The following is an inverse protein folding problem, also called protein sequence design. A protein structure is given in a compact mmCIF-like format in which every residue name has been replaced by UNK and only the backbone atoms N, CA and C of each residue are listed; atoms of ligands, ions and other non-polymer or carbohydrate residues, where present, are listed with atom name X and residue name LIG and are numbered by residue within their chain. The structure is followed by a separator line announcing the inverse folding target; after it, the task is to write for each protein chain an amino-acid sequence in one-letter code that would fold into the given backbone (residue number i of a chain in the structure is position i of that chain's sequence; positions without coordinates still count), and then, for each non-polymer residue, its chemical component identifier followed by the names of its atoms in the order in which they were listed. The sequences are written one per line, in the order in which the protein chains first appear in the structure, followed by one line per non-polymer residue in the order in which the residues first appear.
data_IF_729847007525
#
_entry.id   IF_729847007525
#
_cell.length_a   1.000
_cell.length_b   1.000
_cell.length_c   1.000
_cell.angle_alpha   90.00
_cell.angle_beta   90.00
_cell.angle_gamma   90.00
#
_symmetry.space_group_name_H-M   'P 1'
#
loop_
_entity.id
_entity.type
_entity.pdbx_description
1 polymer ?
#
# COMPACT_ATOMS: atom_id res chain seq x y z
N UNK A 1 4.21 12.25 -13.08
CA UNK A 1 3.05 13.32 -12.96
C UNK A 1 3.53 14.49 -11.58
N UNK A 2 4.16 15.63 -11.97
CA UNK A 2 4.13 16.10 -10.73
C UNK A 2 3.46 16.28 -9.64
N UNK A 3 2.94 15.91 -8.74
CA UNK A 3 2.02 15.68 -7.83
C UNK A 3 1.90 17.31 -7.00
N UNK A 4 0.79 17.60 -7.05
CA UNK A 4 -0.09 18.80 -6.02
C UNK A 4 -0.29 18.52 -4.77
N UNK A 5 -0.08 19.74 -4.23
CA UNK A 5 -0.59 19.62 -2.29
C UNK A 5 -2.34 19.28 -3.01
N UNK A 6 -2.90 18.91 -1.50
CA UNK A 6 -3.86 18.57 -1.69
C UNK A 6 -5.14 20.25 -1.55
N UNK A 7 -4.30 20.96 -1.29
CA UNK A 7 -4.60 22.86 -1.45
C UNK A 7 -4.88 23.11 -2.94
N UNK A 8 -3.95 22.83 -3.26
CA UNK A 8 -4.00 23.02 -4.96
C UNK A 8 -4.59 22.44 -5.72
N UNK A 9 -5.05 21.08 -5.77
CA UNK A 9 -6.06 20.63 -6.14
C UNK A 9 -7.46 20.90 -5.18
N UNK A 10 -7.69 21.25 -4.34
CA UNK A 10 -8.49 21.87 -4.10
C UNK A 10 -9.28 23.14 -4.77
N UNK A 11 -8.44 24.07 -5.05
CA UNK A 11 -8.22 25.26 -5.66
C UNK A 11 -8.36 25.11 -7.31
N UNK A 12 -8.05 24.29 -7.72
CA UNK A 12 -8.01 23.62 -9.29
C UNK A 12 -9.77 23.07 -9.73
N UNK A 13 -10.44 22.29 -8.54
CA UNK A 13 -11.42 21.92 -8.92
C UNK A 13 -12.60 23.48 -8.49
N UNK A 14 -12.06 24.10 -7.51
CA UNK A 14 -13.15 25.48 -7.35
C UNK A 14 -13.45 26.18 -8.53
N UNK A 15 -11.68 26.60 -9.41
CA UNK A 15 -11.95 27.17 -10.52
C UNK A 15 -12.39 26.44 -11.64
N UNK A 16 -12.41 25.09 -11.84
CA UNK A 16 -12.50 24.25 -12.64
C UNK A 16 -14.56 24.02 -12.82
N UNK A 17 -15.00 24.32 -11.24
CA UNK A 17 -16.21 24.64 -11.16
C UNK A 17 -16.93 26.19 -11.61
N UNK A 18 -16.23 26.86 -11.45
CA UNK A 18 -16.75 29.00 -11.88
C UNK A 18 -16.30 28.42 -13.54
N UNK A 19 -15.51 28.19 -13.21
CA UNK A 19 -15.36 28.27 -15.32
C UNK A 19 -16.78 27.25 -16.10
N UNK A 20 -17.37 26.76 -15.71
CA UNK A 20 -18.23 25.71 -16.22
C UNK A 20 -17.99 24.70 -17.29
N UNK A 21 -16.55 23.84 -16.17
CA UNK A 21 -16.43 22.74 -16.61
C UNK A 21 -15.26 23.21 -18.12
N UNK A 22 -14.90 24.26 -18.33
CA UNK A 22 -13.85 24.59 -19.14
C UNK A 22 -12.70 24.62 -19.14
N UNK A 23 -12.13 23.56 -19.68
CA UNK A 23 -10.72 23.19 -18.89
C UNK A 23 -9.59 24.29 -19.78
N UNK A 24 -9.72 24.87 -20.84
CA UNK A 24 -9.23 25.91 -21.20
C UNK A 24 -9.54 27.23 -20.95
N UNK A 25 -10.24 27.50 -20.30
CA UNK A 25 -10.11 28.87 -19.45
C UNK A 25 -9.89 28.76 -18.06
N UNK A 26 -9.92 27.18 -17.61
CA UNK A 26 -9.68 27.18 -16.16
C UNK A 26 -8.14 27.40 -16.11
N UNK A 27 -7.31 26.76 -16.88
CA UNK A 27 -5.67 26.89 -16.94
C UNK A 27 -5.02 28.61 -16.91
N UNK A 28 -6.16 29.17 -18.03
CA UNK A 28 -5.73 31.29 -17.92
C UNK A 28 -5.65 31.41 -16.49
N UNK A 29 -7.65 31.06 -16.28
CA UNK A 29 -7.64 31.71 -14.76
C UNK A 29 -6.91 31.70 -13.39
N UNK A 30 -6.54 30.00 -13.34
CA UNK A 30 -5.50 29.96 -12.76
C UNK A 30 -4.28 30.68 -12.49
N UNK A 31 -3.75 30.85 -14.01
CA UNK A 31 -2.38 31.72 -13.83
C UNK A 31 -2.51 33.59 -13.17
N UNK A 32 -4.14 33.97 -13.90
CA UNK A 32 -4.23 35.22 -13.21
C UNK A 32 -4.52 35.14 -11.88
N UNK A 33 -5.16 33.98 -11.02
CA UNK A 33 -5.60 33.46 -9.77
C UNK A 33 -4.10 34.01 -9.02
N UNK A 34 -3.17 33.12 -9.49
CA UNK A 34 -1.99 32.72 -8.55
C UNK A 34 -0.98 32.74 -9.59
N UNK A 35 0.09 33.82 -9.81
CA UNK A 35 1.06 34.04 -10.62
C UNK A 35 2.16 34.02 -10.23
N UNK A 36 2.04 33.41 -9.01
CA UNK A 36 3.45 33.10 -7.87
C UNK A 36 3.42 31.50 -8.30
N UNK A 37 2.61 30.87 -8.84
CA UNK A 37 2.78 29.64 -8.39
C UNK A 37 3.67 28.98 -8.79
N UNK A 38 4.83 28.20 -8.52
CA UNK A 38 5.74 27.36 -8.86
C UNK A 38 5.59 26.71 -10.12
N UNK A 39 4.60 26.27 -10.41
CA UNK A 39 4.15 25.38 -11.66
C UNK A 39 2.85 25.40 -12.20
N UNK A 40 2.54 25.25 -13.35
CA UNK A 40 0.80 26.15 -13.60
C UNK A 40 0.62 24.35 -13.88
N UNK A 41 -0.90 23.84 -13.97
CA UNK A 41 -1.68 22.86 -14.26
C UNK A 41 -1.53 23.03 -15.25
N UNK A 42 -1.63 21.75 -16.66
CA UNK A 42 -2.62 21.53 -17.76
C UNK A 42 -4.02 21.31 -17.42
N UNK A 43 -4.55 21.32 -18.40
CA UNK A 43 -5.93 21.42 -18.83
C UNK A 43 -6.70 20.02 -17.96
N UNK A 44 -5.70 19.31 -18.69
CA UNK A 44 -5.94 17.52 -17.78
C UNK A 44 -5.73 17.46 -16.56
N UNK A 45 -5.42 18.02 -15.46
CA UNK A 45 -5.29 17.87 -14.10
C UNK A 45 -6.64 17.93 -13.86
N UNK A 46 -6.98 19.59 -14.45
CA UNK A 46 -8.30 19.85 -13.95
C UNK A 46 -9.80 18.77 -14.24
N UNK A 47 -9.60 18.44 -14.92
CA UNK A 47 -10.66 17.65 -15.62
C UNK A 47 -10.13 15.92 -14.19
N UNK A 48 -9.40 15.99 -14.34
CA UNK A 48 -8.36 14.70 -13.61
C UNK A 48 -9.07 14.61 -12.10
N UNK A 49 -8.89 15.81 -11.89
CA UNK A 49 -9.35 16.57 -10.16
C UNK A 49 -10.76 15.94 -10.03
N UNK A 50 -11.58 16.91 -10.65
CA UNK A 50 -13.26 16.72 -10.63
C UNK A 50 -13.66 15.49 -10.90
N UNK A 51 -13.14 14.73 -12.00
CA UNK A 51 -13.54 13.12 -12.09
C UNK A 51 -13.11 12.28 -11.15
N UNK A 52 -12.10 12.70 -10.44
CA UNK A 52 -11.88 12.06 -9.58
C UNK A 52 -12.60 12.06 -7.71
N UNK A 53 -12.86 13.60 -7.55
CA UNK A 53 -13.57 14.17 -6.66
C UNK A 53 -14.98 13.84 -6.62
N UNK A 54 -15.31 13.76 -8.08
CA UNK A 54 -16.97 13.42 -8.10
C UNK A 54 -17.52 11.72 -8.08
N UNK A 55 -16.41 10.90 -8.89
CA UNK A 55 -16.52 9.44 -9.21
C UNK A 55 -15.98 8.99 -8.21
N UNK A 56 -15.17 9.33 -7.57
CA UNK A 56 -14.21 8.68 -6.24
C UNK A 56 -14.28 9.01 -4.93
N UNK A 57 -14.99 9.93 -5.06
CA UNK A 57 -14.66 10.57 -3.44
C UNK A 57 -12.82 10.86 -3.05
N UNK A 58 -12.23 11.09 -3.64
CA UNK A 58 -10.92 11.71 -3.56
C UNK A 58 -10.19 12.31 -4.02
N UNK A 59 -8.93 13.12 -3.64
CA UNK A 59 -8.31 13.90 -4.74
C UNK A 59 -6.80 13.36 -5.40
N UNK A 60 -6.61 13.30 -5.75
CA UNK A 60 -5.42 12.96 -7.18
C UNK A 60 -4.15 12.70 -5.54
N UNK A 61 -3.89 11.36 -5.03
CA UNK A 61 -3.53 11.26 -3.88
C UNK A 61 -1.62 11.15 -4.43
N UNK A 62 -1.09 11.85 -3.93
CA UNK A 62 0.49 12.03 -3.64
C UNK A 62 1.28 10.75 -3.48
N UNK A 63 0.57 9.74 -2.41
CA UNK A 63 1.39 8.42 -2.25
C UNK A 63 1.39 7.39 -3.37
N UNK A 64 2.70 7.90 -3.62
CA UNK A 64 3.41 6.70 -4.42
C UNK A 64 3.87 5.73 -3.76
N UNK A 65 2.96 4.37 -2.91
CA UNK A 65 3.58 3.64 -2.23
C UNK A 65 2.25 3.02 -2.60
N UNK A 66 1.05 2.61 -3.03
CA UNK A 66 0.26 1.41 -3.38
C UNK A 66 1.38 0.66 -3.90
N UNK A 67 2.13 -0.56 -3.41
CA UNK A 67 2.90 -1.36 -3.89
C UNK A 67 1.64 -2.03 -4.45
N UNK A 68 2.01 -3.31 -5.46
CA UNK A 68 1.27 -4.32 -6.58
C UNK A 68 0.41 -5.29 -5.45
N UNK A 69 -1.10 -4.73 -5.54
CA UNK A 69 -2.39 -5.37 -4.81
C UNK A 69 -1.67 -7.40 -4.09
N UNK A 70 -1.55 -7.35 -3.41
CA UNK A 70 -1.09 -8.66 -2.29
C UNK A 70 -1.43 -10.09 -3.16
N UNK A 71 0.07 -10.15 -3.25
CA UNK A 71 -0.04 -11.85 -4.40
C UNK A 71 -0.90 -12.41 -3.80
N UNK A 72 -1.71 -13.48 -4.44
CA UNK A 72 -3.00 -14.68 -3.77
C UNK A 72 -2.19 -15.63 -2.59
N UNK A 73 -0.85 -16.12 -3.37
CA UNK A 73 0.31 -16.52 -2.82
C UNK A 73 0.78 -15.65 -1.20
N UNK A 74 0.17 -14.50 -0.56
CA UNK A 74 0.50 -13.76 0.19
C UNK A 74 -0.59 -14.59 1.90
N UNK A 75 -1.99 -14.66 1.17
CA UNK A 75 -2.76 -14.91 1.84
C UNK A 75 -2.57 -16.49 2.09
N UNK A 76 -2.32 -17.81 1.30
CA UNK A 76 -1.43 -18.88 1.03
C UNK A 76 -0.49 -19.34 2.54
N UNK A 77 0.60 -18.06 2.84
CA UNK A 77 1.64 -18.13 3.57
C UNK A 77 1.07 -17.68 4.81
N UNK A 78 0.16 -16.95 5.17
CA UNK A 78 -0.72 -16.16 6.34
C UNK A 78 -1.38 -17.41 6.67
N UNK A 79 -2.13 -17.73 5.91
CA UNK A 79 -3.04 -18.88 6.52
C UNK A 79 -2.43 -20.39 7.19
N UNK A 80 -1.56 -20.50 5.67
CA UNK A 80 -0.07 -21.53 6.80
C UNK A 80 0.19 -21.83 7.92
N UNK A 81 0.55 -20.31 8.19
CA UNK A 81 1.17 -19.61 9.95
C UNK A 81 -0.18 -19.60 10.40
N UNK A 82 -0.89 -19.05 10.61
CA UNK A 82 -2.25 -19.19 11.22
C UNK A 82 -3.02 -20.33 12.02
N UNK A 83 -2.50 -22.00 11.07
CA UNK A 83 -2.56 -23.09 11.51
C UNK A 83 -1.94 -23.45 11.76
N UNK A 84 -0.68 -23.47 12.03
CA UNK A 84 0.23 -23.99 12.95
C UNK A 84 1.64 -22.60 12.74
N UNK A 85 1.45 -22.18 14.04
CA UNK A 85 2.73 -21.31 14.58
C UNK A 85 4.01 -21.81 14.92
N UNK A 86 3.72 -23.14 15.19
CA UNK A 86 5.15 -24.09 15.63
C UNK A 86 6.09 -24.41 13.89
N UNK A 87 4.98 -23.77 12.69
CA UNK A 87 6.15 -24.20 11.59
C UNK A 87 6.78 -23.36 11.17
N UNK A 88 8.29 -24.17 10.75
CA UNK A 88 9.05 -23.57 10.13
C UNK A 88 8.92 -22.78 8.73
N UNK A 89 9.71 -21.78 8.55
CA UNK A 89 9.74 -21.37 6.76
C UNK A 89 9.82 -21.87 6.01
N UNK A 90 10.43 -22.89 6.15
CA UNK A 90 11.10 -23.79 5.44
C UNK A 90 9.74 -25.17 5.08
N UNK A 91 9.30 -25.36 5.76
CA UNK A 91 8.04 -26.45 6.08
C UNK A 91 6.78 -25.24 5.24
N UNK A 92 6.37 -23.96 5.95
CA UNK A 92 5.74 -23.15 4.64
C UNK A 92 6.06 -23.10 3.47
N UNK A 93 7.12 -23.11 2.79
CA UNK A 93 7.62 -23.23 1.06
C UNK A 93 7.25 -24.89 1.19
N UNK A 94 7.12 -25.71 1.60
CA UNK A 94 6.72 -27.30 1.09
C UNK A 94 5.22 -27.26 1.00
N UNK A 95 4.83 -26.51 1.95
CA UNK A 95 3.34 -26.70 1.92
C UNK A 95 2.56 -25.71 1.06
N UNK A 96 2.62 -24.38 0.73
CA UNK A 96 2.32 -23.81 -0.15
C UNK A 96 3.24 -23.13 -1.51
N UNK A 97 4.27 -24.07 -1.49
CA UNK A 97 5.31 -23.98 -2.78
C UNK A 97 5.80 -22.28 -2.91
N UNK A 98 5.72 -21.19 -1.99
CA UNK A 98 5.65 -20.24 -2.06
C UNK A 98 7.53 -20.55 -1.66
N UNK A 99 8.27 -19.87 -2.59
CA UNK A 99 9.58 -19.84 -2.15
C UNK A 99 10.15 -19.21 -0.86
N UNK A 100 11.34 -19.73 0.01
CA UNK A 100 11.14 -19.69 1.43
C UNK A 100 11.77 -17.89 1.50
N UNK A 101 12.46 -17.46 0.82
CA UNK A 101 12.72 -15.80 0.66
C UNK A 101 11.48 -14.69 0.83
N UNK A 102 10.27 -15.48 -0.39
CA UNK A 102 9.16 -14.56 -0.32
C UNK A 102 8.60 -14.70 1.25
N UNK A 103 8.21 -16.61 1.25
CA UNK A 103 7.18 -16.20 2.61
C UNK A 103 8.11 -15.46 3.83
N UNK A 104 9.34 -15.47 4.25
CA UNK A 104 10.01 -14.72 5.03
C UNK A 104 9.63 -12.99 5.18
N UNK A 105 9.56 -12.94 3.82
CA UNK A 105 9.27 -11.15 3.87
C UNK A 105 8.27 -11.04 3.84
N UNK A 106 6.84 -11.84 3.32
CA UNK A 106 5.56 -11.89 3.95
C UNK A 106 5.31 -11.82 5.36
N UNK A 107 5.61 -12.73 6.32
CA UNK A 107 5.76 -13.10 7.63
C UNK A 107 6.70 -11.94 8.18
N UNK A 108 7.88 -11.29 7.86
CA UNK A 108 8.05 -10.24 8.24
C UNK A 108 7.69 -8.71 8.56
N UNK A 109 6.63 -8.61 6.90
CA UNK A 109 5.58 -7.25 6.97
C UNK A 109 4.45 -7.32 7.52
N UNK A 110 4.04 -8.91 8.23
CA UNK A 110 3.21 -9.00 8.96
C UNK A 110 3.32 -8.74 10.65
N UNK A 111 4.75 -8.68 10.79
CA UNK A 111 5.34 -9.03 12.26
C UNK A 111 5.20 -10.46 12.71
N UNK A 112 4.70 -11.39 11.97
CA UNK A 112 4.68 -12.42 12.17
C UNK A 112 6.02 -13.60 12.64
N UNK A 113 6.25 -14.13 13.87
CA UNK A 113 7.40 -14.93 13.58
C UNK A 113 7.05 -16.75 14.66
N UNK A 114 6.75 -17.44 13.46
CA UNK A 114 7.32 -18.47 13.44
C UNK A 114 8.17 -19.02 14.17
N UNK A 115 7.63 -20.27 15.27
CA UNK A 115 9.00 -20.70 16.04
C UNK A 115 9.13 -22.20 15.61
N UNK A 116 10.26 -22.74 16.02
CA UNK A 116 10.21 -24.38 16.12
C UNK A 116 10.41 -24.95 17.48
N UNK A 117 9.72 -25.87 17.86
CA UNK A 117 9.29 -26.42 19.19
C UNK A 117 10.07 -27.61 19.45
N UNK A 118 11.64 -27.53 19.50
CA UNK A 118 12.40 -28.70 19.64
C UNK A 118 12.50 -28.85 21.47
N UNK A 119 12.05 -30.06 21.52
CA UNK A 119 12.11 -30.86 22.73
C UNK A 119 13.33 -31.54 22.95
N UNK A 120 14.39 -31.10 23.95
CA UNK A 120 15.51 -31.05 24.38
C UNK A 120 15.89 -32.14 25.30
N UNK A 121 14.82 -32.39 26.54
CA UNK A 121 14.83 -33.41 27.24
C UNK A 121 14.18 -34.13 27.64
N UNK A 122 14.68 -35.64 27.16
CA UNK A 122 14.11 -36.64 27.64
C UNK A 122 14.56 -37.56 29.19
N UNK A 123 13.63 -37.30 30.17
CA UNK A 123 14.35 -37.67 31.51
C UNK A 123 14.67 -38.98 30.97
N UNK A 124 15.71 -39.50 31.40
CA UNK A 124 16.37 -41.02 31.55
C UNK A 124 16.32 -41.85 33.00
N UNK A 125 16.21 -42.73 32.74
CA UNK A 125 16.32 -43.57 33.65
C UNK A 125 16.93 -43.62 35.24
N UNK A 126 18.21 -43.09 34.83
CA UNK A 126 19.47 -42.77 35.64
C UNK A 126 19.08 -41.32 36.48
N UNK A 127 18.13 -39.78 35.72
CA UNK A 127 18.24 -38.90 36.54
C UNK A 127 17.24 -38.67 37.36
N UNK A 128 16.52 -39.94 37.96
CA UNK A 128 15.79 -40.13 39.19
C UNK A 128 16.14 -40.38 40.71
N UNK A 129 17.49 -40.50 40.21
CA UNK A 129 17.97 -41.03 41.79
C UNK A 129 19.01 -39.94 42.10
N UNK A 130 18.16 -39.16 43.33
CA UNK A 130 18.73 -38.38 44.36
C UNK A 130 18.18 -38.89 45.89
#
# INVERSE_FOLDING_TARGET
MSAYTTREYANMHLIYEECRYNASAVARLYRERYPNAARYPDHRVFTNVHCLLFSEGHLPNHEHSGGRPANPTEDEVLEAVEEDPSTSVRATEITTGVPKSTAHRILKRHELHPYHVQRVQTLLPGDYQH
#
